data_IF_461920017416
#
_entry.id   IF_461920017416
#
_cell.length_a   1.000
_cell.length_b   1.000
_cell.length_c   1.000
_cell.angle_alpha   90.00
_cell.angle_beta   90.00
_cell.angle_gamma   90.00
#
_symmetry.space_group_name_H-M   'P 1'
#
loop_
_entity.id
_entity.type
_entity.pdbx_description
1 polymer ?
#
# COMPACT_ATOMS: atom_id res chain seq x y z
N UNK A 1 -30.75 0.19 -67.71
CA UNK A 1 -30.52 0.14 -65.68
C UNK A 1 -30.34 -0.81 -65.32
N UNK A 2 -29.20 -0.69 -64.47
CA UNK A 2 -28.95 -2.00 -63.30
C UNK A 2 -28.76 -1.74 -61.85
N UNK A 3 -29.41 -1.80 -61.74
CA UNK A 3 -29.29 -1.59 -60.33
C UNK A 3 -28.78 -2.47 -59.04
N UNK A 4 -28.00 -1.51 -58.09
CA UNK A 4 -26.37 -2.23 -57.35
C UNK A 4 -27.67 -2.54 -56.52
N UNK A 5 -27.07 -3.87 -56.16
CA UNK A 5 -27.30 -4.56 -54.86
C UNK A 5 -26.51 -4.24 -53.26
N UNK A 6 -26.60 -3.47 -53.03
CA UNK A 6 -25.83 -2.39 -51.87
C UNK A 6 -26.72 -1.51 -50.99
N UNK A 7 -27.78 -2.39 -50.02
CA UNK A 7 -28.34 -1.56 -49.19
C UNK A 7 -27.61 -1.12 -47.53
N UNK A 8 -26.99 0.01 -48.22
CA UNK A 8 -26.06 0.80 -47.11
C UNK A 8 -25.95 1.98 -47.52
N UNK A 9 -25.23 3.43 -46.34
CA UNK A 9 -24.90 4.46 -46.78
C UNK A 9 -23.54 4.45 -47.77
N UNK A 10 -23.83 4.86 -48.64
CA UNK A 10 -22.88 5.34 -49.96
C UNK A 10 -22.27 6.37 -49.88
N UNK A 11 -22.55 7.72 -48.65
CA UNK A 11 -21.65 8.82 -48.76
C UNK A 11 -20.62 9.04 -48.77
N UNK A 12 -19.70 8.12 -47.97
CA UNK A 12 -18.34 8.37 -48.54
C UNK A 12 -17.85 8.24 -50.15
N UNK A 13 -17.66 9.48 -50.82
CA UNK A 13 -16.66 9.26 -52.19
C UNK A 13 -15.17 9.96 -51.55
N UNK A 14 -14.21 8.78 -51.69
CA UNK A 14 -12.97 9.59 -51.27
C UNK A 14 -12.47 10.65 -52.14
N UNK A 15 -11.76 11.76 -51.51
CA UNK A 15 -11.58 13.01 -52.46
C UNK A 15 -10.92 12.84 -54.00
N UNK A 16 -10.04 11.89 -54.21
CA UNK A 16 -9.95 11.46 -55.64
C UNK A 16 -10.79 11.49 -56.20
N UNK A 17 -12.50 10.73 -55.86
CA UNK A 17 -13.41 10.63 -56.82
C UNK A 17 -14.06 11.68 -56.79
N UNK A 18 -13.85 12.70 -55.95
CA UNK A 18 -14.96 13.56 -56.73
C UNK A 18 -14.67 14.75 -57.24
N UNK A 19 -15.44 15.36 -58.04
CA UNK A 19 -15.45 16.56 -59.19
C UNK A 19 -15.20 17.35 -58.11
N UNK A 20 -14.18 18.53 -58.53
CA UNK A 20 -14.09 19.71 -57.88
C UNK A 20 -15.07 20.73 -58.25
N UNK A 21 -16.08 21.79 -57.79
CA UNK A 21 -17.04 22.00 -58.08
C UNK A 21 -17.16 23.51 -59.15
N UNK A 22 -15.50 23.84 -59.20
CA UNK A 22 -14.79 24.92 -59.76
C UNK A 22 -14.30 24.54 -60.56
N UNK A 23 -13.74 25.12 -61.43
CA UNK A 23 -12.28 25.06 -62.57
C UNK A 23 -11.65 26.50 -62.23
N UNK A 24 -10.63 26.47 -62.41
CA UNK A 24 -9.84 28.22 -62.28
C UNK A 24 -10.30 28.14 -64.05
N UNK A 25 -10.40 29.42 -64.34
CA UNK A 25 -10.06 29.84 -66.05
C UNK A 25 -8.97 29.64 -67.01
N UNK A 26 -9.44 28.65 -67.69
CA UNK A 26 -7.69 27.64 -69.04
C UNK A 26 -7.71 26.21 -67.95
N UNK A 27 -8.36 26.19 -66.27
CA UNK A 27 -8.16 24.43 -66.56
C UNK A 27 -9.11 23.40 -66.74
N UNK A 28 -8.52 22.04 -67.61
CA UNK A 28 -9.16 21.22 -67.74
C UNK A 28 -9.16 20.05 -66.77
N UNK A 29 -10.97 19.61 -66.35
CA UNK A 29 -10.34 18.15 -65.55
C UNK A 29 -9.30 17.31 -66.00
N UNK A 30 -9.09 17.37 -66.96
CA UNK A 30 -7.64 16.35 -67.30
C UNK A 30 -6.56 16.99 -67.13
N UNK A 31 -6.43 17.88 -67.29
CA UNK A 31 -4.46 18.71 -66.98
C UNK A 31 -4.53 18.23 -65.22
N UNK A 32 -5.44 18.47 -64.64
CA UNK A 32 -5.66 18.26 -63.17
C UNK A 32 -5.67 17.17 -62.30
N UNK A 33 -6.07 16.23 -63.14
CA UNK A 33 -5.91 14.97 -62.74
C UNK A 33 -4.99 14.34 -62.38
N UNK A 34 -3.95 14.66 -63.76
CA UNK A 34 -2.48 14.30 -63.65
C UNK A 34 -1.64 15.30 -62.90
N UNK A 35 -1.89 15.99 -62.51
CA UNK A 35 -1.40 17.19 -61.59
C UNK A 35 -1.09 16.51 -59.65
N UNK A 36 -2.07 15.96 -59.89
CA UNK A 36 -1.73 14.99 -58.06
C UNK A 36 -1.32 13.72 -57.94
N UNK A 37 -1.38 12.71 -59.10
CA UNK A 37 -1.18 11.41 -59.62
C UNK A 37 0.57 11.72 -59.27
N UNK A 38 0.92 12.53 -59.67
CA UNK A 38 2.44 12.36 -59.90
C UNK A 38 3.11 12.81 -58.81
N UNK A 39 2.30 13.55 -57.65
CA UNK A 39 3.23 14.25 -56.41
C UNK A 39 3.19 12.34 -55.60
N UNK A 40 1.99 11.96 -56.14
CA UNK A 40 2.07 10.70 -54.80
C UNK A 40 2.79 9.42 -55.05
N UNK A 41 2.94 9.71 -56.42
CA UNK A 41 3.87 8.38 -56.63
C UNK A 41 5.20 8.14 -56.61
N UNK A 42 5.54 9.74 -56.66
CA UNK A 42 6.99 9.89 -55.70
C UNK A 42 7.69 9.34 -54.23
N UNK A 43 6.36 9.17 -53.40
CA UNK A 43 6.74 8.84 -52.26
C UNK A 43 6.15 7.58 -51.73
N UNK A 44 5.80 6.57 -52.61
CA UNK A 44 5.28 5.18 -52.34
C UNK A 44 6.13 4.45 -53.89
N UNK A 45 7.58 4.25 -54.08
CA UNK A 45 7.96 3.45 -55.16
C UNK A 45 7.09 2.52 -55.18
N UNK A 46 6.92 1.93 -56.53
CA UNK A 46 6.28 0.68 -56.71
C UNK A 46 7.36 -0.29 -56.27
N UNK A 47 6.77 -1.55 -55.77
CA UNK A 47 7.42 -2.56 -55.31
C UNK A 47 8.62 -3.52 -56.34
N UNK A 48 8.63 -2.84 -57.14
CA UNK A 48 9.36 -3.73 -58.38
C UNK A 48 10.38 -2.57 -58.84
N UNK A 49 10.28 -1.45 -58.43
CA UNK A 49 11.92 -0.47 -58.41
C UNK A 49 11.95 -0.05 -57.13
N UNK A 50 11.88 -0.41 -56.38
CA UNK A 50 12.81 -0.43 -54.85
C UNK A 50 13.46 -0.84 -54.67
N UNK A 51 15.53 -0.29 -54.88
CA UNK A 51 16.10 -1.02 -54.41
C UNK A 51 16.38 -2.03 -53.31
N UNK A 52 15.71 -1.78 -52.10
CA UNK A 52 15.70 -2.51 -50.92
C UNK A 52 15.11 -4.00 -51.25
N UNK A 53 14.41 -4.26 -52.45
CA UNK A 53 13.43 -5.52 -52.42
C UNK A 53 12.37 -5.42 -52.35
N UNK A 54 11.32 -6.38 -52.60
CA UNK A 54 10.09 -6.84 -53.04
C UNK A 54 9.28 -6.62 -51.19
N UNK A 55 9.95 -6.78 -50.23
CA UNK A 55 9.61 -7.25 -49.08
C UNK A 55 10.06 -6.02 -47.73
N UNK A 56 10.82 -4.92 -48.31
CA UNK A 56 11.22 -3.80 -47.62
C UNK A 56 10.39 -3.34 -46.37
N UNK A 57 9.43 -3.36 -46.30
CA UNK A 57 8.13 -2.81 -44.77
C UNK A 57 7.59 -3.77 -44.71
N UNK A 58 8.43 -5.12 -44.82
CA UNK A 58 7.61 -6.26 -44.14
C UNK A 58 8.15 -6.75 -43.15
N UNK A 59 7.80 -6.59 -41.78
CA UNK A 59 8.40 -7.11 -40.29
C UNK A 59 8.79 -9.19 -40.15
N UNK A 60 9.60 -9.59 -39.70
CA UNK A 60 9.82 -10.88 -39.87
C UNK A 60 8.43 -11.82 -39.30
N UNK A 61 7.94 -11.05 -38.37
CA UNK A 61 6.39 -11.57 -38.16
C UNK A 61 5.03 -11.16 -38.97
N UNK A 62 5.57 -10.58 -39.58
CA UNK A 62 4.08 -10.25 -40.99
C UNK A 62 4.75 -11.61 -42.11
N UNK A 63 5.74 -11.89 -42.36
CA UNK A 63 6.56 -12.86 -43.49
C UNK A 63 6.20 -14.49 -42.75
N UNK A 64 6.36 -14.22 -41.59
CA UNK A 64 6.08 -16.06 -41.27
C UNK A 64 4.38 -16.06 -40.76
N UNK A 65 3.53 -14.78 -40.38
CA UNK A 65 2.52 -14.91 -40.55
C UNK A 65 1.48 -15.12 -41.91
N UNK A 66 2.10 -14.55 -42.99
CA UNK A 66 1.71 -15.36 -44.20
C UNK A 66 1.71 -17.23 -44.30
N UNK A 67 2.16 -17.59 -43.63
CA UNK A 67 2.13 -19.16 -43.89
C UNK A 67 1.03 -20.06 -43.09
N UNK A 68 0.74 -18.72 -41.56
CA UNK A 68 -0.45 -19.56 -40.72
C UNK A 68 -1.16 -19.61 -41.04
N UNK A 69 -1.71 -20.82 -41.38
CA UNK A 69 -3.39 -20.99 -41.38
C UNK A 69 -4.55 -20.99 -39.90
N UNK A 70 -5.59 -20.64 -40.84
CA UNK A 70 -6.74 -20.59 -39.72
C UNK A 70 -6.38 -22.25 -38.46
N UNK A 71 -5.96 -23.12 -39.69
CA UNK A 71 -6.14 -25.40 -38.72
C UNK A 71 -4.99 -24.69 -38.28
N UNK A 72 -3.71 -24.07 -37.79
CA UNK A 72 -2.58 -24.11 -37.51
C UNK A 72 -2.80 -23.37 -35.72
N UNK A 73 -4.35 -22.88 -35.52
CA UNK A 73 -4.39 -22.32 -34.32
C UNK A 73 -4.76 -23.17 -33.33
N UNK A 74 -4.00 -23.47 -32.55
CA UNK A 74 -4.46 -23.95 -31.09
C UNK A 74 -4.97 -23.20 -30.13
N UNK A 75 -6.11 -23.13 -29.44
CA UNK A 75 -6.09 -22.73 -28.49
C UNK A 75 -5.45 -23.33 -26.83
N UNK A 76 -4.66 -22.17 -26.55
CA UNK A 76 -3.46 -22.66 -25.34
C UNK A 76 -4.31 -23.01 -24.09
N UNK A 77 -4.01 -24.30 -23.02
CA UNK A 77 -4.85 -24.76 -21.91
C UNK A 77 -4.56 -23.42 -21.48
N UNK A 78 -5.91 -23.19 -20.25
CA UNK A 78 -5.92 -22.33 -19.43
C UNK A 78 -4.78 -22.65 -18.19
N UNK A 79 -4.11 -23.73 -18.08
CA UNK A 79 -3.50 -24.05 -17.03
C UNK A 79 -2.07 -23.55 -17.70
N UNK A 80 -1.67 -23.38 -18.92
CA UNK A 80 -0.59 -22.62 -19.57
C UNK A 80 0.39 -24.16 -19.49
N UNK A 81 1.83 -23.78 -18.98
CA UNK A 81 3.15 -24.80 -19.87
C UNK A 81 2.88 -25.60 -18.78
N UNK A 82 2.20 -25.49 -17.37
CA UNK A 82 2.53 -26.86 -16.13
C UNK A 82 1.57 -27.68 -16.40
N UNK A 83 0.87 -28.17 -17.73
CA UNK A 83 -0.01 -29.26 -17.81
C UNK A 83 0.73 -30.63 -18.06
N UNK A 84 2.10 -30.62 -18.41
CA UNK A 84 2.62 -31.50 -18.73
C UNK A 84 3.74 -31.90 -18.00
N UNK A 85 3.70 -30.73 -16.76
CA UNK A 85 4.60 -30.95 -15.59
C UNK A 85 3.81 -32.16 -14.11
N UNK A 86 4.55 -33.39 -14.23
CA UNK A 86 4.32 -34.28 -13.18
C UNK A 86 4.38 -33.48 -11.71
N UNK A 87 2.91 -34.01 -10.87
CA UNK A 87 3.26 -33.95 -10.06
C UNK A 87 4.11 -34.65 -8.84
N UNK A 88 5.53 -34.07 -8.08
CA UNK A 88 6.18 -34.91 -7.11
C UNK A 88 5.10 -35.78 -6.57
N UNK A 89 5.91 -37.12 -6.21
CA UNK A 89 4.79 -38.20 -5.49
C UNK A 89 4.82 -37.62 -4.05
N UNK A 90 3.99 -37.30 -2.93
CA UNK A 90 3.69 -37.22 -1.81
C UNK A 90 4.70 -38.01 -0.87
N UNK A 91 5.90 -36.84 -0.48
CA UNK A 91 6.83 -37.28 0.84
C UNK A 91 6.16 -36.84 2.36
N UNK A 92 6.00 -37.94 3.01
CA UNK A 92 5.37 -37.07 4.33
C UNK A 92 6.58 -36.49 5.34
N UNK A 93 6.11 -34.94 5.99
CA UNK A 93 6.90 -34.16 6.59
C UNK A 93 7.34 -34.83 8.05
N UNK A 94 8.61 -34.86 7.83
CA UNK A 94 9.01 -35.58 9.13
C UNK A 94 9.74 -34.58 10.53
N UNK A 95 9.92 -33.75 10.37
CA UNK A 95 10.86 -32.52 10.39
C UNK A 95 10.33 -32.01 11.86
N UNK A 96 10.69 -32.27 13.02
CA UNK A 96 10.31 -32.05 14.56
C UNK A 96 10.76 -30.63 14.13
N UNK A 97 10.38 -29.16 15.36
CA UNK A 97 11.01 -28.33 15.37
C UNK A 97 12.46 -28.60 16.45
N UNK A 98 13.03 -27.28 16.01
CA UNK A 98 14.46 -27.61 17.10
C UNK A 98 14.12 -27.63 18.50
N UNK A 99 12.36 -26.86 18.76
CA UNK A 99 12.00 -26.81 20.44
C UNK A 99 11.74 -28.27 20.55
N UNK A 100 10.59 -29.02 19.63
CA UNK A 100 10.69 -30.21 20.50
C UNK A 100 11.40 -31.27 20.48
N UNK A 101 12.92 -30.87 19.58
CA UNK A 101 14.18 -31.59 19.43
C UNK A 101 15.16 -31.38 21.09
N UNK A 102 14.71 -30.21 21.73
CA UNK A 102 15.77 -29.82 22.36
C UNK A 102 15.20 -30.04 24.04
N UNK A 103 13.92 -29.80 24.02
CA UNK A 103 13.09 -29.38 25.27
C UNK A 103 11.96 -30.89 25.96
N UNK A 104 12.06 -31.64 25.37
CA UNK A 104 11.81 -32.96 25.45
C UNK A 104 11.58 -33.24 26.89
N UNK A 105 12.94 -33.32 27.38
CA UNK A 105 13.57 -33.63 29.00
C UNK A 105 12.79 -33.02 29.49
N UNK A 106 12.98 -31.44 29.76
CA UNK A 106 12.22 -30.24 30.40
C UNK A 106 11.10 -30.08 30.75
N UNK A 107 9.96 -30.54 29.96
CA UNK A 107 8.43 -31.08 30.44
C UNK A 107 8.48 -32.10 31.44
N UNK A 108 9.51 -32.95 31.54
CA UNK A 108 9.00 -34.30 32.29
C UNK A 108 9.60 -34.22 33.31
N UNK A 109 10.70 -32.92 33.51
CA UNK A 109 11.19 -32.58 34.95
C UNK A 109 10.39 -31.46 35.88
N UNK A 110 9.53 -31.08 34.50
CA UNK A 110 9.00 -30.07 35.71
C UNK A 110 7.77 -30.67 36.32
N UNK A 111 7.42 -32.09 35.68
CA UNK A 111 6.25 -32.90 35.99
C UNK A 111 6.71 -33.75 37.35
N UNK A 112 8.03 -34.07 36.99
CA UNK A 112 8.77 -34.71 38.04
C UNK A 112 9.25 -33.67 39.25
N UNK A 113 8.53 -32.20 39.32
CA UNK A 113 8.84 -31.59 40.74
C UNK A 113 7.29 -31.66 40.94
N UNK A 114 6.75 -31.34 40.26
CA UNK A 114 5.25 -31.24 40.31
C UNK A 114 4.53 -32.91 41.32
N UNK A 115 5.37 -33.88 41.15
CA UNK A 115 4.91 -34.73 41.51
C UNK A 115 5.85 -35.43 42.94
N UNK A 116 6.44 -34.92 43.20
CA UNK A 116 7.24 -34.92 44.28
C UNK A 116 6.77 -34.24 45.59
N UNK A 117 6.42 -35.49 46.99
CA UNK A 117 5.93 -34.44 47.91
C UNK A 117 7.19 -34.16 48.90
N UNK A 118 6.60 -32.80 49.59
CA UNK A 118 6.75 -31.45 50.35
C UNK A 118 8.25 -32.65 51.18
N UNK A 119 8.01 -33.96 51.90
CA UNK A 119 8.47 -34.27 52.77
C UNK A 119 10.09 -35.63 51.97
N UNK A 120 9.72 -35.59 50.92
CA UNK A 120 11.11 -35.86 50.23
C UNK A 120 12.28 -34.45 50.06
N UNK A 121 11.95 -33.41 50.20
CA UNK A 121 12.31 -32.14 49.67
C UNK A 121 13.14 -32.18 51.55
N UNK A 122 12.36 -32.62 52.51
CA UNK A 122 12.37 -32.11 53.89
C UNK A 122 13.70 -33.23 54.29
N UNK A 123 13.67 -34.33 53.66
CA UNK A 123 14.74 -35.13 54.06
C UNK A 123 15.83 -35.15 53.31
N UNK A 124 15.71 -34.50 51.66
CA UNK A 124 17.21 -34.18 51.36
C UNK A 124 17.89 -32.66 51.55
N UNK A 125 16.54 -31.49 52.36
CA UNK A 125 16.84 -30.37 52.60
C UNK A 125 17.89 -30.84 54.11
N UNK A 126 17.64 -31.59 54.97
CA UNK A 126 17.87 -32.51 56.45
C UNK A 126 19.00 -32.90 56.37
N UNK A 127 19.42 -33.94 54.98
CA UNK A 127 20.84 -34.37 54.92
C UNK A 127 21.94 -33.76 54.46
N UNK A 128 21.76 -32.59 54.24
CA UNK A 128 22.49 -31.41 53.30
C UNK A 128 22.91 -30.27 54.72
N UNK A 129 21.95 -30.22 55.56
CA UNK A 129 21.85 -29.27 56.61
C UNK A 129 22.80 -29.56 57.57
N UNK A 130 22.87 -31.33 58.10
CA UNK A 130 22.82 -32.32 59.29
C UNK A 130 24.83 -31.74 59.44
N UNK A 131 25.36 -32.06 58.31
CA UNK A 131 26.86 -31.80 58.67
C UNK A 131 27.28 -30.07 58.88
N UNK A 132 26.29 -29.01 58.56
CA UNK A 132 26.22 -27.66 58.96
C UNK A 132 26.04 -27.58 60.32
N UNK A 133 25.58 -28.33 60.64
CA UNK A 133 24.23 -28.07 62.30
C UNK A 133 25.81 -28.12 63.21
N UNK A 134 26.33 -29.21 62.93
CA UNK A 134 27.38 -29.47 63.82
C UNK A 134 28.52 -28.13 64.05
N UNK A 135 28.05 -27.06 63.32
CA UNK A 135 29.39 -26.00 63.21
C UNK A 135 29.03 -24.85 63.66
N UNK A 136 27.05 -25.27 63.97
CA UNK A 136 26.34 -23.93 65.13
C UNK A 136 25.21 -24.50 65.61
N UNK A 137 24.65 -24.19 67.07
CA UNK A 137 23.99 -24.65 67.54
C UNK A 137 22.64 -24.48 67.11
N UNK A 138 21.74 -24.30 66.16
CA UNK A 138 20.78 -23.22 65.84
C UNK A 138 19.70 -24.17 64.59
N UNK A 139 18.78 -23.87 63.90
CA UNK A 139 18.07 -23.75 63.19
C UNK A 139 18.52 -24.51 62.32
N UNK A 140 18.53 -25.50 61.15
CA UNK A 140 19.39 -26.31 60.39
C UNK A 140 19.26 -25.45 58.99
N UNK A 141 20.23 -24.72 58.35
CA UNK A 141 20.45 -23.73 57.18
C UNK A 141 21.65 -24.72 56.14
N UNK A 142 21.20 -24.26 54.99
CA UNK A 142 22.34 -24.17 54.05
C UNK A 142 22.75 -23.37 53.24
N UNK A 143 23.72 -23.56 52.47
CA UNK A 143 24.43 -22.21 51.66
C UNK A 143 23.38 -22.22 50.27
N UNK A 144 23.05 -21.31 49.53
CA UNK A 144 23.02 -21.13 48.20
C UNK A 144 23.85 -21.97 46.82
N UNK A 145 24.95 -22.24 47.17
CA UNK A 145 25.62 -23.23 46.63
C UNK A 145 25.19 -24.36 46.99
N UNK A 146 24.49 -24.98 48.18
CA UNK A 146 24.46 -26.06 48.30
C UNK A 146 23.00 -26.22 48.13
N UNK A 147 22.36 -25.60 47.56
CA UNK A 147 20.54 -26.19 46.98
C UNK A 147 20.80 -26.66 45.62
N UNK A 148 21.69 -27.00 44.51
CA UNK A 148 22.09 -27.63 43.68
C UNK A 148 22.00 -29.29 44.07
N UNK A 149 22.36 -29.32 45.48
CA UNK A 149 23.05 -30.68 45.72
C UNK A 149 21.79 -31.63 46.63
N UNK A 150 20.66 -30.59 47.12
CA UNK A 150 19.61 -30.66 47.68
C UNK A 150 18.78 -31.10 46.25
N UNK A 151 18.34 -30.45 46.02
CA UNK A 151 17.82 -30.65 44.48
C UNK A 151 18.48 -32.13 43.61
N UNK A 152 19.43 -32.25 43.37
CA UNK A 152 19.87 -33.09 43.15
C UNK A 152 19.37 -34.75 43.72
N UNK A 153 19.68 -34.25 45.35
CA UNK A 153 18.97 -35.66 46.01
C UNK A 153 17.62 -35.90 46.35
N UNK A 154 16.86 -34.84 45.66
CA UNK A 154 15.53 -34.84 45.91
C UNK A 154 14.84 -35.45 44.63
N UNK A 155 15.10 -34.83 43.65
CA UNK A 155 14.72 -35.00 41.99
C UNK A 155 16.05 -36.15 41.16
N UNK A 156 17.02 -36.38 41.47
CA UNK A 156 18.19 -37.21 41.02
C UNK A 156 19.13 -36.39 40.32
N UNK A 157 20.41 -36.92 40.01
CA UNK A 157 21.17 -36.23 38.73
C UNK A 157 20.63 -35.74 37.79
N UNK A 158 19.70 -36.64 37.28
CA UNK A 158 19.13 -36.40 35.42
C UNK A 158 18.76 -34.96 35.77
N UNK A 159 18.33 -34.19 36.51
CA UNK A 159 17.56 -32.69 36.28
C UNK A 159 18.61 -31.93 35.85
N UNK A 160 17.49 -31.07 34.88
CA UNK A 160 18.56 -29.98 33.81
C UNK A 160 18.52 -29.08 35.22
N UNK A 161 19.89 -28.02 34.29
CA UNK A 161 20.31 -26.92 34.72
C UNK A 161 19.43 -26.01 35.13
N UNK A 162 18.23 -26.08 34.04
CA UNK A 162 17.10 -25.41 34.11
C UNK A 162 16.02 -24.92 35.44
N UNK A 163 15.67 -26.06 35.61
CA UNK A 163 14.86 -26.31 37.19
C UNK A 163 15.76 -25.71 37.86
N UNK A 164 16.82 -26.36 38.05
CA UNK A 164 17.51 -25.69 39.28
C UNK A 164 17.54 -23.84 39.00
N UNK A 165 18.07 -23.61 38.27
CA UNK A 165 17.96 -21.94 38.04
C UNK A 165 16.58 -21.30 38.64
N UNK A 166 15.86 -21.72 38.96
CA UNK A 166 14.08 -21.12 39.36
C UNK A 166 14.43 -21.04 40.58
N UNK A 167 14.79 -22.26 41.32
CA UNK A 167 14.71 -22.22 42.49
C UNK A 167 16.27 -21.23 43.27
N UNK A 168 17.36 -21.30 42.62
CA UNK A 168 18.03 -20.38 42.47
C UNK A 168 17.92 -19.10 42.48
N UNK A 169 17.24 -18.80 41.50
CA UNK A 169 16.78 -17.25 41.11
C UNK A 169 15.68 -16.63 42.26
N UNK A 170 14.94 -17.72 42.70
CA UNK A 170 13.99 -17.12 44.03
C UNK A 170 14.81 -17.10 44.97
N UNK A 171 15.86 -17.65 45.60
CA UNK A 171 16.38 -17.68 46.92
C UNK A 171 17.45 -16.68 46.50
N UNK A 172 18.32 -16.10 45.70
CA UNK A 172 18.97 -15.61 45.62
C UNK A 172 18.44 -13.90 46.15
N UNK A 173 17.32 -13.70 45.26
CA UNK A 173 16.54 -12.71 44.74
C UNK A 173 16.29 -12.06 46.80
N UNK A 174 15.74 -13.10 47.38
CA UNK A 174 14.95 -13.37 48.69
C UNK A 174 16.03 -13.81 49.86
N UNK A 175 17.42 -14.02 49.58
CA UNK A 175 18.34 -14.48 50.55
C UNK A 175 18.79 -13.19 51.26
N UNK A 176 18.61 -12.79 52.33
CA UNK A 176 19.80 -11.83 53.06
C UNK A 176 21.01 -12.03 53.53
N UNK A 177 21.96 -11.06 53.58
CA UNK A 177 23.05 -11.09 54.35
C UNK A 177 24.37 -11.72 54.34
N UNK A 178 23.57 -13.62 55.03
CA UNK A 178 24.95 -14.33 55.23
C UNK A 178 24.74 -15.82 53.92
N UNK A 179 24.33 -15.70 52.95
CA UNK A 179 23.78 -16.70 51.89
C UNK A 179 23.52 -17.95 52.55
N UNK A 180 22.78 -17.86 53.68
CA UNK A 180 21.53 -18.68 55.50
C UNK A 180 20.64 -18.79 54.77
N UNK A 181 19.64 -20.29 53.97
CA UNK A 181 18.89 -20.67 53.99
C UNK A 181 17.93 -21.39 54.83
N UNK A 182 17.06 -20.95 55.03
CA UNK A 182 16.39 -21.74 56.10
C UNK A 182 15.19 -22.75 55.21
N UNK A 183 14.44 -23.57 56.55
CA UNK A 183 13.48 -24.59 55.39
C UNK A 183 12.60 -23.95 55.18
N UNK A 184 11.87 -23.17 56.21
CA UNK A 184 10.82 -22.12 55.79
C UNK A 184 10.83 -21.45 54.37
N UNK A 185 12.00 -20.57 54.27
CA UNK A 185 12.52 -20.08 53.16
C UNK A 185 12.21 -21.14 51.89
N UNK A 186 13.07 -21.96 52.28
CA UNK A 186 13.13 -23.10 50.99
C UNK A 186 11.76 -23.32 50.64
N UNK A 187 10.65 -23.36 51.73
CA UNK A 187 9.11 -23.99 51.54
C UNK A 187 8.48 -22.91 50.14
N UNK A 188 8.45 -21.85 50.88
CA UNK A 188 8.21 -20.88 49.79
C UNK A 188 9.08 -20.76 48.32
N UNK A 189 10.20 -21.24 47.97
CA UNK A 189 10.40 -21.76 46.70
C UNK A 189 10.19 -22.60 46.14
N UNK A 190 9.71 -23.82 46.94
CA UNK A 190 9.25 -24.81 46.08
C UNK A 190 7.81 -24.53 45.75
N UNK A 191 7.07 -23.54 46.64
CA UNK A 191 5.10 -23.36 46.24
C UNK A 191 6.20 -22.80 44.96
N UNK A 192 7.06 -21.22 44.81
CA UNK A 192 7.21 -20.75 43.51
C UNK A 192 7.48 -21.32 42.49
N UNK A 193 7.88 -22.18 42.65
CA UNK A 193 8.67 -23.53 41.43
C UNK A 193 6.79 -24.65 40.99
N UNK A 194 6.34 -24.69 42.11
CA UNK A 194 5.16 -25.35 41.57
C UNK A 194 4.22 -24.74 40.87
N UNK A 195 3.75 -23.54 41.43
CA UNK A 195 2.90 -22.44 40.72
C UNK A 195 3.67 -22.58 39.11
N UNK A 196 5.14 -21.62 39.37
CA UNK A 196 5.70 -21.69 38.20
C UNK A 196 5.25 -22.65 37.05
N UNK A 197 5.93 -23.94 37.40
CA UNK A 197 5.89 -25.00 36.80
C UNK A 197 4.09 -25.31 36.31
N UNK A 198 3.78 -25.50 36.71
CA UNK A 198 2.04 -25.76 36.70
C UNK A 198 1.34 -25.03 35.86
N UNK A 199 1.56 -23.52 35.81
CA UNK A 199 1.22 -22.54 34.78
C UNK A 199 1.85 -22.41 33.18
N UNK A 200 3.48 -23.13 33.44
CA UNK A 200 4.29 -22.96 32.42
C UNK A 200 3.67 -24.67 31.62
N UNK A 201 3.48 -25.40 32.22
CA UNK A 201 2.55 -26.69 31.68
C UNK A 201 1.34 -26.68 31.27
N UNK A 202 0.43 -25.95 32.16
CA UNK A 202 -0.56 -25.50 31.60
C UNK A 202 -0.94 -24.33 30.52
N UNK A 203 -0.10 -23.49 30.25
CA UNK A 203 -0.14 -22.80 29.35
C UNK A 203 0.07 -23.04 27.86
N UNK A 204 0.48 -24.55 27.62
CA UNK A 204 -0.07 -25.42 26.11
C UNK A 204 -1.42 -25.21 26.08
N UNK A 205 -2.69 -25.29 26.87
CA UNK A 205 -3.71 -25.35 26.66
C UNK A 205 -4.30 -24.25 26.38
N UNK A 206 -4.29 -22.84 27.27
CA UNK A 206 -4.39 -21.48 27.45
C UNK A 206 -3.64 -20.63 26.34
N UNK A 207 -3.77 -21.19 24.67
CA UNK A 207 -3.40 -20.26 23.99
C UNK A 207 -4.33 -18.63 23.68
N UNK A 208 -3.88 -18.55 25.35
CA UNK A 208 -4.34 -16.48 25.25
C UNK A 208 -3.39 -15.96 26.06
N UNK A 209 -2.28 -15.49 25.39
CA UNK A 209 -1.46 -14.86 26.22
C UNK A 209 -1.84 -13.27 25.70
N UNK A 210 -2.58 -12.47 26.74
CA UNK A 210 -3.00 -11.16 26.83
C UNK A 210 -1.79 -10.09 26.81
N UNK A 211 -1.25 -10.49 25.91
CA UNK A 211 -0.21 -9.29 25.25
C UNK A 211 -0.66 -9.14 24.23
N UNK A 212 -0.81 -7.62 23.77
CA UNK A 212 -1.83 -7.13 23.10
C UNK A 212 -0.72 -6.43 21.48
N UNK A 213 0.16 -8.11 21.22
CA UNK A 213 0.57 -8.22 19.71
C UNK A 213 1.12 -10.00 19.80
N UNK A 214 -0.18 -10.33 19.81
CA UNK A 214 0.05 -12.26 19.22
C UNK A 214 1.06 -12.40 17.95
N UNK A 215 1.27 -13.43 17.64
CA UNK A 215 1.88 -13.58 16.44
C UNK A 215 0.71 -13.73 15.18
N UNK A 216 0.21 -12.43 15.01
CA UNK A 216 -0.42 -12.49 13.74
C UNK A 216 -0.17 -12.56 12.27
N UNK A 217 1.09 -12.92 12.33
CA UNK A 217 2.16 -13.09 10.75
C UNK A 217 2.32 -14.46 10.46
N UNK A 218 2.34 -15.18 11.76
CA UNK A 218 3.03 -16.79 11.85
C UNK A 218 2.30 -17.72 11.03
N UNK A 219 0.69 -18.08 10.95
CA UNK A 219 -0.14 -18.87 10.75
C UNK A 219 -1.16 -18.06 9.82
N UNK A 220 -0.58 -17.07 9.69
CA UNK A 220 -1.63 -17.20 8.03
C UNK A 220 -1.54 -18.02 6.79
N UNK A 221 -1.97 -19.40 6.77
CA UNK A 221 -2.07 -20.31 5.94
C UNK A 221 -1.86 -19.24 4.53
N UNK A 222 -0.84 -19.43 3.56
CA UNK A 222 -0.52 -18.89 2.05
C UNK A 222 -1.35 -18.75 1.21
N UNK A 223 -2.05 -17.67 1.76
CA UNK A 223 -3.42 -17.04 0.89
C UNK A 223 -3.05 -17.61 -0.56
N UNK A 224 -4.26 -19.29 -0.77
CA UNK A 224 -3.74 -19.74 -2.27
C UNK A 224 -4.44 -19.31 -3.32
N UNK A 225 -5.16 -17.90 -3.17
CA UNK A 225 -5.52 -17.24 -4.20
C UNK A 225 -5.37 -15.65 -3.68
N UNK A 226 -4.63 -15.36 -4.06
CA UNK A 226 -4.53 -13.70 -4.17
C UNK A 226 -5.34 -13.16 -4.93
N UNK A 227 -5.84 -11.67 -5.13
CA UNK A 227 -6.83 -11.00 -5.82
C UNK A 227 -6.48 -11.01 -7.60
N UNK A 228 -7.14 -12.24 -8.17
CA UNK A 228 -6.66 -12.70 -9.60
C UNK A 228 -6.41 -11.22 -10.32
N UNK A 229 -5.12 -11.23 -11.21
CA UNK A 229 -4.89 -10.18 -11.77
C UNK A 229 -6.10 -10.52 -13.30
N UNK A 230 -7.14 -9.24 -13.07
CA UNK A 230 -8.15 -9.31 -14.34
C UNK A 230 -7.57 -8.80 -15.64
N UNK A 231 -7.85 -9.40 -16.43
CA UNK A 231 -7.18 -9.75 -18.03
C UNK A 231 -7.49 -7.85 -18.15
N UNK A 232 -6.13 -7.56 -18.82
CA UNK A 232 -6.83 -5.90 -19.73
C UNK A 232 -7.44 -6.17 -20.14
N UNK A 233 -8.34 -5.07 -20.83
CA UNK A 233 -9.41 -4.94 -21.90
C UNK A 233 -8.34 -5.10 -23.21
N UNK A 234 -8.83 -5.48 -24.21
CA UNK A 234 -7.98 -5.27 -25.25
C UNK A 234 -8.26 -3.94 -25.83
N UNK A 235 -7.55 -3.24 -26.76
CA UNK A 235 -7.16 -2.05 -27.70
C UNK A 235 -8.56 -1.83 -28.00
N UNK A 236 -8.92 -2.65 -28.94
CA UNK A 236 -10.18 -2.57 -29.45
C UNK A 236 -11.46 -2.33 -28.18
N UNK A 237 -11.60 -3.12 -27.37
CA UNK A 237 -12.89 -2.52 -26.40
C UNK A 237 -12.63 -1.44 -25.65
N UNK A 238 -11.75 -1.21 -25.25
CA UNK A 238 -11.59 0.32 -25.18
C UNK A 238 -11.86 1.65 -26.27
N UNK A 239 -11.02 1.37 -27.04
CA UNK A 239 -11.37 2.84 -28.02
C UNK A 239 -12.99 2.55 -28.63
N UNK A 240 -13.61 1.52 -29.17
CA UNK A 240 -14.81 0.66 -30.05
C UNK A 240 -15.46 0.39 -28.56
N UNK A 241 -15.61 -0.28 -27.99
CA UNK A 241 -16.85 -0.25 -26.74
C UNK A 241 -16.49 -1.98 -26.78
N UNK A 242 -17.50 -2.64 -26.45
CA UNK A 242 -17.30 -4.29 -25.86
C UNK A 242 -18.68 -4.62 -26.61
N UNK A 243 -19.29 -5.72 -27.02
CA UNK A 243 -20.16 -6.29 -27.63
C UNK A 243 -21.48 -6.07 -27.08
N UNK A 244 -22.63 -5.39 -27.66
CA UNK A 244 -23.77 -4.73 -27.24
C UNK A 244 -23.77 -3.46 -26.77
N UNK A 245 -22.26 -2.69 -26.94
CA UNK A 245 -21.84 -1.32 -26.39
C UNK A 245 -22.44 -0.09 -27.71
N UNK A 246 -23.10 0.62 -27.13
CA UNK A 246 -23.92 1.86 -28.21
C UNK A 246 -23.08 2.89 -28.25
N UNK A 247 -22.55 2.79 -29.42
CA UNK A 247 -21.54 3.93 -29.53
C UNK A 247 -21.84 5.55 -29.19
N UNK A 248 -23.53 5.92 -29.01
CA UNK A 248 -24.13 7.29 -28.77
C UNK A 248 -24.26 7.47 -27.75
N UNK A 249 -23.91 6.03 -26.43
CA UNK A 249 -24.28 6.38 -25.18
C UNK A 249 -22.18 7.01 -23.98
N UNK A 250 -21.58 7.01 -25.24
CA UNK A 250 -20.29 7.52 -25.11
C UNK A 250 -20.29 9.37 -24.20
N UNK A 251 -19.83 9.87 -23.08
CA UNK A 251 -19.88 10.69 -22.52
C UNK A 251 -19.37 11.77 -23.37
N UNK A 252 -19.73 13.06 -23.49
CA UNK A 252 -19.01 14.06 -24.04
C UNK A 252 -17.76 14.32 -22.87
N UNK A 253 -16.60 14.48 -23.46
CA UNK A 253 -15.53 14.94 -22.78
C UNK A 253 -15.47 16.60 -23.35
N UNK A 254 -15.53 17.05 -22.04
CA UNK A 254 -15.01 18.89 -22.09
C UNK A 254 -14.39 19.56 -22.90
N UNK A 255 -14.59 20.24 -23.69
CA UNK A 255 -13.50 20.52 -24.51
C UNK A 255 -13.21 20.06 -25.82
N UNK A 256 -13.48 18.59 -25.69
CA UNK A 256 -13.10 18.00 -26.83
C UNK A 256 -14.02 17.09 -27.50
N UNK A 257 -15.52 17.04 -27.48
CA UNK A 257 -16.20 16.55 -28.13
C UNK A 257 -16.51 15.02 -27.37
N UNK A 258 -16.92 14.15 -28.28
CA UNK A 258 -16.85 12.48 -27.85
C UNK A 258 -15.57 12.33 -26.83
N UNK A 259 -15.68 11.15 -26.11
CA UNK A 259 -14.65 10.94 -25.10
C UNK A 259 -13.31 10.26 -26.06
N UNK A 260 -12.48 10.85 -25.65
CA UNK A 260 -11.32 10.31 -26.90
C UNK A 260 -11.01 8.41 -26.42
N UNK A 261 -10.89 7.73 -27.38
CA UNK A 261 -10.89 6.29 -27.55
C UNK A 261 -9.31 6.09 -26.64
N UNK A 262 -8.71 7.30 -26.84
CA UNK A 262 -6.72 7.02 -26.08
C UNK A 262 -7.17 7.74 -24.49
N UNK A 263 -8.37 8.18 -23.78
CA UNK A 263 -7.93 8.26 -22.67
C UNK A 263 -7.09 7.88 -21.44
N UNK A 264 -6.30 6.61 -21.67
CA UNK A 264 -5.17 6.19 -20.84
C UNK A 264 -4.27 6.47 -21.42
N UNK A 265 -3.92 6.89 -22.54
CA UNK A 265 -3.04 7.35 -22.96
C UNK A 265 -2.77 8.85 -22.73
N UNK A 266 -3.39 9.40 -22.37
CA UNK A 266 -3.85 10.95 -22.51
C UNK A 266 -3.39 11.61 -20.49
N UNK A 267 -3.15 10.38 -19.95
CA UNK A 267 -2.86 10.58 -18.19
C UNK A 267 -1.55 11.80 -18.23
N UNK A 268 -1.80 12.59 -17.54
CA UNK A 268 -0.72 13.29 -17.37
C UNK A 268 -0.20 14.68 -17.73
N UNK A 269 -1.33 14.69 -19.20
CA UNK A 269 -1.39 15.87 -19.98
C UNK A 269 -2.77 16.94 -19.73
N UNK A 270 -2.32 17.80 -20.29
CA UNK A 270 -3.39 19.27 -20.17
C UNK A 270 -4.65 18.46 -20.83
N UNK A 271 -4.73 17.69 -21.74
CA UNK A 271 -6.04 17.12 -22.63
C UNK A 271 -6.80 16.46 -21.37
N UNK A 272 -6.61 15.60 -20.23
CA UNK A 272 -7.43 15.61 -19.59
C UNK A 272 -7.70 16.31 -18.23
N UNK A 273 -6.97 17.67 -17.97
CA UNK A 273 -7.49 18.42 -16.74
C UNK A 273 -7.92 20.27 -17.57
N UNK A 274 -8.08 20.45 -16.59
CA UNK A 274 -8.49 21.96 -17.39
C UNK A 274 -7.48 22.98 -17.51
N UNK A 275 -6.46 22.57 -17.24
CA UNK A 275 -5.20 23.65 -17.77
C UNK A 275 -5.58 23.50 -19.27
N UNK A 276 -4.13 25.03 -19.69
CA UNK A 276 -4.41 25.71 -21.19
C UNK A 276 -3.11 24.13 -21.94
N UNK A 277 -3.92 24.28 -23.24
CA UNK A 277 -2.90 23.99 -24.01
C UNK A 277 -1.36 24.39 -23.92
N UNK A 278 -0.27 23.61 -23.91
CA UNK A 278 1.04 24.06 -23.63
C UNK A 278 1.17 24.46 -22.34
N UNK A 279 0.40 24.38 -21.52
CA UNK A 279 1.09 24.36 -19.97
C UNK A 279 2.03 23.50 -19.64
N UNK A 280 3.11 23.82 -19.12
CA UNK A 280 4.72 23.31 -18.77
C UNK A 280 5.10 22.30 -17.39
N UNK A 281 3.65 22.66 -16.46
CA UNK A 281 4.12 22.55 -15.23
C UNK A 281 3.44 21.05 -15.14
N UNK A 282 4.04 20.34 -13.76
CA UNK A 282 3.72 19.02 -13.04
C UNK A 282 2.10 18.79 -13.02
N UNK A 283 1.78 17.99 -13.65
CA UNK A 283 0.79 17.76 -13.94
C UNK A 283 0.34 15.91 -12.94
N UNK A 284 -0.19 15.88 -11.59
CA UNK A 284 -0.04 14.72 -11.20
C UNK A 284 -1.40 13.34 -11.31
N UNK A 285 -0.84 12.29 -12.05
CA UNK A 285 -2.04 11.50 -11.90
C UNK A 285 -1.68 10.31 -10.85
N UNK A 286 -3.14 10.26 -9.83
CA UNK A 286 -3.16 9.61 -9.21
C UNK A 286 -4.63 9.30 -8.80
N UNK A 287 -4.48 7.84 -8.59
CA UNK A 287 -5.64 7.30 -8.28
C UNK A 287 -6.46 7.06 -7.05
N UNK A 288 -5.16 7.50 -5.62
CA UNK A 288 -5.10 7.45 -4.64
C UNK A 288 -5.27 8.75 -3.61
N UNK A 289 -5.19 9.46 -4.11
CA UNK A 289 -4.96 11.36 -3.31
C UNK A 289 -5.86 12.01 -4.49
N UNK A 290 -7.29 12.14 -4.35
CA UNK A 290 -8.30 13.25 -4.12
C UNK A 290 -7.35 14.75 -4.23
N UNK A 291 -7.18 15.37 -3.34
CA UNK A 291 -6.19 16.30 -3.41
C UNK A 291 -5.63 16.80 -4.56
N UNK A 292 -4.31 15.63 -4.85
CA UNK A 292 -3.65 15.99 -5.76
C UNK A 292 -4.48 15.90 -7.06
N UNK A 293 -5.42 15.07 -7.58
CA UNK A 293 -6.39 15.38 -8.54
C UNK A 293 -7.19 16.51 -8.88
N UNK A 294 -7.74 17.08 -7.61
CA UNK A 294 -7.94 18.15 -7.44
C UNK A 294 -7.38 19.25 -7.86
N UNK A 295 -6.13 19.44 -7.66
CA UNK A 295 -4.76 20.21 -8.53
C UNK A 295 -4.49 20.14 -9.47
N UNK A 296 -4.83 19.14 -9.99
CA UNK A 296 -4.03 18.71 -11.06
C UNK A 296 -5.32 19.61 -12.29
N UNK A 297 -6.25 19.22 -12.00
CA UNK A 297 -7.40 19.71 -12.64
C UNK A 297 -7.33 21.33 -12.37
N UNK A 298 -7.02 22.07 -11.44
CA UNK A 298 -6.88 22.78 -12.00
C UNK A 298 -8.56 24.01 -11.37
N UNK A 299 -8.37 24.82 -10.91
CA UNK A 299 -10.10 25.65 -10.34
C UNK A 299 -10.44 25.83 -11.72
N UNK A 300 -12.01 25.30 -11.24
CA UNK A 300 -12.74 25.98 -12.38
C UNK A 300 -13.32 26.83 -12.56
N UNK A 301 -13.25 28.12 -11.61
CA UNK A 301 -13.58 29.48 -11.79
C UNK A 301 -11.65 30.54 -11.61
N UNK A 302 -12.19 31.22 -12.93
CA UNK A 302 -11.21 32.04 -12.62
C UNK A 302 -10.65 33.00 -11.72
N UNK A 303 -11.84 33.24 -10.82
CA UNK A 303 -11.97 34.35 -9.45
C UNK A 303 -10.81 33.82 -8.70
N UNK A 304 -10.84 32.14 -8.39
CA UNK A 304 -9.70 31.81 -7.63
C UNK A 304 -8.30 31.74 -7.94
N UNK A 305 -7.68 31.99 -9.28
CA UNK A 305 -6.62 32.18 -9.67
C UNK A 305 -5.81 33.44 -9.53
N UNK A 306 -6.25 34.13 -8.90
CA UNK A 306 -5.96 35.65 -8.23
C UNK A 306 -6.26 35.52 -6.57
N UNK A 307 -5.15 34.95 -5.76
CA UNK A 307 -5.46 34.55 -4.61
C UNK A 307 -4.75 36.05 -4.28
N UNK A 308 -4.36 36.71 -4.29
CA UNK A 308 -4.02 37.71 -3.72
C UNK A 308 -5.42 38.78 -3.29
N UNK A 309 -6.15 38.80 -2.43
CA UNK A 309 -6.96 39.09 -1.96
C UNK A 309 -6.81 41.21 -2.19
N UNK A 310 -7.07 42.11 -2.47
CA UNK A 310 -6.85 43.14 -2.76
C UNK A 310 -6.55 43.69 -1.31
N UNK A 311 -7.04 42.96 0.16
CA UNK A 311 -6.08 43.37 1.09
C UNK A 311 -4.90 43.31 1.41
N UNK A 312 -4.59 42.22 0.87
CA UNK A 312 -3.21 41.70 1.12
C UNK A 312 -1.89 43.13 0.85
N UNK A 313 -2.24 43.78 -0.27
CA UNK A 313 -1.56 44.72 -0.71
C UNK A 313 -2.13 46.07 0.18
N UNK A 314 -1.44 46.92 1.39
CA UNK A 314 -1.87 48.31 1.73
C UNK A 314 -1.73 49.02 0.93
N UNK A 315 -2.09 48.74 -0.84
CA UNK A 315 -2.61 49.84 -1.92
C UNK A 315 -4.09 50.03 -1.41
N UNK A 316 -4.73 48.77 -1.36
CA UNK A 316 -6.75 49.41 -0.89
C UNK A 316 -6.68 49.25 0.29
N UNK A 317 -6.88 50.65 1.20
CA UNK A 317 -7.54 50.38 2.25
C UNK A 317 -8.67 51.72 2.21
N UNK A 318 -10.10 50.99 1.96
CA UNK A 318 -11.31 52.20 2.22
C UNK A 318 -11.67 52.03 3.19
N UNK A 319 -11.13 51.72 4.40
CA UNK A 319 -11.63 52.22 5.72
C UNK A 319 -10.97 53.55 6.05
N UNK A 320 -9.94 54.52 5.41
CA UNK A 320 -9.36 55.93 6.13
C UNK A 320 -10.07 56.62 4.81
N UNK A 321 -10.49 57.97 5.05
CA UNK A 321 -10.87 58.93 4.01
C UNK A 321 -9.45 59.41 3.79
N UNK A 322 -9.21 59.50 1.79
CA UNK A 322 -8.17 60.15 1.53
C UNK A 322 -7.35 61.67 1.97
N UNK A 323 -6.87 61.69 2.97
CA UNK A 323 -5.79 62.45 2.99
C UNK A 323 -5.84 62.26 4.75
N UNK A 324 -6.43 61.94 5.54
CA UNK A 324 -6.39 61.32 7.05
C UNK A 324 -5.02 60.56 7.21
N UNK A 325 -4.15 61.66 7.63
CA UNK A 325 -2.58 61.16 8.03
C UNK A 325 -2.27 59.93 9.25
N UNK A 326 -3.12 59.81 10.00
CA UNK A 326 -3.10 59.43 11.53
C UNK A 326 -2.56 57.93 10.92
N UNK A 327 -2.58 56.98 12.34
CA UNK A 327 -2.27 55.87 11.80
C UNK A 327 -2.95 54.62 11.46
N UNK A 328 -1.83 54.10 10.73
CA UNK A 328 -2.70 52.76 9.83
C UNK A 328 -2.13 51.40 10.11
N UNK A 329 -3.14 50.91 10.57
CA UNK A 329 -2.38 48.99 10.82
C UNK A 329 -1.72 48.64 9.94
N UNK A 330 -0.95 47.87 10.41
CA UNK A 330 0.46 47.04 9.70
C UNK A 330 -0.04 45.76 9.42
N UNK A 331 -0.01 45.33 10.60
CA UNK A 331 -0.29 43.75 11.18
C UNK A 331 -1.79 43.85 11.11
N UNK A 332 -2.18 42.27 11.48
CA UNK A 332 -3.65 41.92 11.36
C UNK A 332 -3.82 42.28 12.65
N UNK A 333 -2.97 42.02 13.83
CA UNK A 333 -3.66 41.80 15.17
C UNK A 333 -3.74 43.23 15.28
N UNK A 334 -3.39 44.30 14.79
CA UNK A 334 -3.81 45.97 15.17
C UNK A 334 -5.04 46.42 14.02
N UNK A 335 -5.56 45.40 13.67
CA UNK A 335 -6.60 46.16 12.42
C UNK A 335 -8.12 45.51 13.22
N UNK A 336 -9.14 47.01 13.71
CA UNK A 336 -9.89 46.49 14.66
C UNK A 336 -11.35 46.82 13.71
N UNK A 337 -10.95 46.75 12.18
CA UNK A 337 -12.27 47.20 11.64
C UNK A 337 -12.07 48.84 11.08
N UNK A 338 -13.32 48.95 10.55
CA UNK A 338 -13.93 50.37 9.72
C UNK A 338 -13.10 51.71 10.84
N UNK A 339 -12.05 52.50 10.74
CA UNK A 339 -12.11 54.13 11.43
C UNK A 339 -13.47 54.41 11.48
N UNK A 340 -13.42 54.81 13.40
CA UNK A 340 -14.59 55.32 13.83
C UNK A 340 -14.32 57.30 13.81
N UNK A 341 -13.08 57.47 13.51
CA UNK A 341 -12.93 58.61 13.14
C UNK A 341 -13.97 59.94 13.62
N UNK A 342 -14.01 60.31 14.76
CA UNK A 342 -15.39 61.67 14.80
C UNK A 342 -16.74 61.36 15.47
N UNK A 343 -16.41 60.09 15.91
CA UNK A 343 -17.69 59.36 16.51
C UNK A 343 -17.36 58.98 17.70
N UNK A 344 -16.73 59.26 18.50
CA UNK A 344 -16.19 59.03 19.80
C UNK A 344 -16.40 60.07 20.94
N UNK A 345 -17.84 58.92 21.60
CA UNK A 345 -18.29 60.60 23.03
C UNK A 345 -17.09 61.33 23.85
N UNK A 346 -15.87 60.61 23.60
CA UNK A 346 -14.99 61.26 24.18
C UNK A 346 -14.36 62.62 23.85
N UNK A 347 -14.78 63.03 22.79
CA UNK A 347 -14.75 64.22 22.02
C UNK A 347 -15.86 64.97 21.83
N UNK A 348 -15.94 66.04 22.02
CA UNK A 348 -17.07 67.31 21.68
C UNK A 348 -17.57 67.24 20.22
N UNK A 349 -16.80 66.74 19.30
CA UNK A 349 -17.03 66.82 18.05
C UNK A 349 -17.73 65.39 17.10
N UNK A 350 -17.62 64.23 18.20
CA UNK A 350 -17.91 63.04 18.12
C UNK A 350 -19.54 63.16 18.84
N UNK A 351 -19.35 63.62 20.16
CA UNK A 351 -20.96 63.51 21.47
C UNK A 351 -22.06 64.68 20.52
N UNK A 352 -21.34 65.66 19.81
CA UNK A 352 -22.35 66.55 18.65
C UNK A 352 -23.00 65.54 17.32
N UNK A 353 -22.48 64.88 16.99
CA UNK A 353 -22.97 64.13 15.69
C UNK A 353 -24.07 63.02 15.86
N UNK A 354 -25.02 63.51 15.26
CA UNK A 354 -26.08 62.72 15.19
C UNK A 354 -26.08 61.65 13.83
N UNK A 355 -26.01 60.58 13.75
CA UNK A 355 -25.77 59.94 11.95
C UNK A 355 -27.60 60.02 12.03
N UNK A 356 -27.85 60.38 9.96
CA UNK A 356 -28.98 60.57 9.74
C UNK A 356 -29.50 59.22 9.64
N UNK A 357 -30.66 58.76 9.61
CA UNK A 357 -31.03 57.78 9.53
C UNK A 357 -31.39 57.12 8.00
#
# INVERSE_FOLDING_TARGET
>A
MSASKSSGYQGFKSFAAQHCSTLKPGESYEQRATKFSSMGSHIIAPPVMNRMGKHAHETVAMQSGQLVQPEDYRVPDRRGVSVNEKRPDSKPFIAATTYQHNFPAFDDERKRVLDLSLENYEKAFLAVADPNAQRQPGTPTIQLIQVQDVLKLALGDGSASRVFNVFFSYLDRRGSARDRITWELFCLAINHAENLFERELNHKTTGRTDWSWGPTFAEQQLNASLVHSSTAPSTHSLDYGIYGDNPRDRPYMRKRGMASTTSDLNAGTTRVTNQIPGYAGFLPVSTHSAQAVVQANGPEDIASLRPIPPVSLRLFHNDNVPGYTGHKPADCSNYRGECRAGSDLGTTTGDSYTPHK
#
